data_IF_261105997332
#
_entry.id   IF_261105997332
#
_cell.length_a   1.000
_cell.length_b   1.000
_cell.length_c   1.000
_cell.angle_alpha   90.00
_cell.angle_beta   90.00
_cell.angle_gamma   90.00
#
_symmetry.space_group_name_H-M   'P 1'
#
loop_
_entity.id
_entity.type
_entity.pdbx_description
1 polymer ?
#
# COMPACT_ATOMS: atom_id res chain seq x y z
N UNK A 1 -12.20 -28.71 -53.58
CA UNK A 1 -12.41 -27.64 -52.98
C UNK A 1 -12.40 -27.49 -51.60
N UNK A 2 -10.40 -27.88 -50.92
CA UNK A 2 -10.67 -26.20 -50.30
C UNK A 2 -11.51 -26.38 -49.52
N UNK A 3 -11.60 -26.59 -47.76
CA UNK A 3 -10.94 -26.26 -46.69
C UNK A 3 -10.37 -25.01 -46.32
N UNK A 4 -11.18 -24.20 -46.47
CA UNK A 4 -11.17 -22.96 -45.37
C UNK A 4 -11.99 -22.33 -44.74
N UNK A 5 -12.13 -22.98 -43.37
CA UNK A 5 -13.05 -22.87 -42.31
C UNK A 5 -12.92 -22.86 -40.68
N UNK A 6 -11.45 -22.98 -40.83
CA UNK A 6 -10.81 -22.78 -39.45
C UNK A 6 -9.81 -21.87 -38.72
N UNK A 7 -9.74 -21.22 -39.51
CA UNK A 7 -8.83 -20.12 -39.12
C UNK A 7 -9.05 -18.94 -38.34
N UNK A 8 -10.05 -19.15 -37.63
CA UNK A 8 -10.55 -17.64 -36.91
C UNK A 8 -11.31 -18.29 -35.46
N UNK A 9 -10.46 -18.69 -34.61
CA UNK A 9 -10.82 -19.14 -33.25
C UNK A 9 -9.66 -19.45 -31.74
N UNK A 10 -8.72 -18.94 -32.50
CA UNK A 10 -7.61 -18.58 -31.42
C UNK A 10 -6.74 -17.26 -31.33
N UNK A 11 -7.96 -16.22 -31.06
CA UNK A 11 -7.56 -15.06 -30.54
C UNK A 11 -7.28 -15.23 -29.09
N UNK A 12 -6.36 -15.70 -28.24
CA UNK A 12 -6.34 -15.66 -26.94
C UNK A 12 -5.84 -14.64 -26.19
N UNK A 13 -6.44 -13.82 -25.91
CA UNK A 13 -6.40 -12.69 -24.93
C UNK A 13 -5.48 -13.00 -23.78
N UNK A 14 -3.83 -12.57 -24.53
CA UNK A 14 -3.08 -12.37 -23.65
C UNK A 14 -2.99 -11.35 -22.97
N UNK A 15 -4.01 -11.17 -21.89
CA UNK A 15 -4.08 -10.05 -21.22
C UNK A 15 -2.70 -10.46 -20.04
N UNK A 16 -1.70 -9.65 -20.66
CA UNK A 16 -0.52 -9.14 -20.00
C UNK A 16 -0.72 -8.80 -18.91
N UNK A 17 -0.44 -9.46 -17.59
CA UNK A 17 -0.30 -9.58 -16.51
C UNK A 17 0.92 -8.64 -15.68
N UNK A 18 0.84 -6.78 -16.26
CA UNK A 18 1.76 -6.56 -16.04
C UNK A 18 1.66 -6.11 -14.56
N UNK A 19 2.00 -6.61 -13.89
CA UNK A 19 2.87 -7.15 -12.32
C UNK A 19 4.73 -7.00 -12.69
N UNK A 20 5.27 -5.81 -11.63
CA UNK A 20 6.51 -5.76 -11.84
C UNK A 20 7.21 -6.92 -11.49
N UNK A 21 7.92 -7.62 -12.70
CA UNK A 21 8.86 -8.53 -12.53
C UNK A 21 9.48 -8.92 -11.37
N UNK A 22 10.05 -7.52 -10.60
CA UNK A 22 11.31 -7.79 -9.86
C UNK A 22 10.84 -6.48 -8.69
N UNK A 23 10.04 -6.75 -8.14
CA UNK A 23 9.75 -5.86 -6.64
C UNK A 23 8.81 -4.91 -7.28
N UNK A 24 8.88 -3.66 -6.08
CA UNK A 24 7.19 -2.49 -5.78
C UNK A 24 7.87 -1.46 -6.41
N UNK A 25 9.25 -1.18 -6.76
CA UNK A 25 9.70 0.22 -7.43
C UNK A 25 9.44 1.62 -5.96
N UNK A 26 9.18 0.79 -5.15
CA UNK A 26 9.06 2.59 -3.77
C UNK A 26 8.99 1.70 -2.44
N UNK A 27 9.60 2.56 -1.93
CA UNK A 27 9.36 2.07 0.07
C UNK A 27 8.17 2.58 0.61
N UNK A 28 7.16 2.86 0.04
CA UNK A 28 6.01 3.49 0.79
C UNK A 28 4.52 2.94 0.04
N UNK A 29 3.58 2.65 0.89
CA UNK A 29 2.89 1.96 1.13
C UNK A 29 1.11 3.43 0.91
N UNK A 30 1.62 4.41 0.22
CA UNK A 30 1.01 5.55 -0.29
C UNK A 30 0.14 5.12 -1.73
N UNK A 31 -1.12 5.71 -1.10
CA UNK A 31 -1.77 5.31 -2.71
C UNK A 31 -1.15 6.18 -3.74
N UNK A 32 -1.05 7.61 -4.08
CA UNK A 32 -0.20 8.09 -4.85
C UNK A 32 0.96 7.51 -5.30
N UNK A 33 1.83 7.09 -4.35
CA UNK A 33 3.16 6.63 -4.39
C UNK A 33 2.78 5.43 -5.55
N UNK A 34 2.09 4.33 -4.80
CA UNK A 34 2.06 3.44 -5.27
C UNK A 34 1.35 3.51 -6.78
N UNK A 35 0.30 4.01 -7.30
CA UNK A 35 -0.16 4.30 -8.53
C UNK A 35 0.86 5.09 -9.72
N UNK A 36 1.41 5.82 -9.03
CA UNK A 36 2.19 6.57 -9.86
C UNK A 36 3.79 5.77 -9.86
N UNK A 37 3.97 5.08 -9.69
CA UNK A 37 5.14 3.81 -10.04
C UNK A 37 4.75 3.61 -11.96
N UNK A 38 5.93 3.70 -12.07
CA UNK A 38 6.27 3.48 -13.84
C UNK A 38 5.22 2.36 -14.41
N UNK A 39 4.23 2.92 -15.63
CA UNK A 39 3.36 1.82 -16.50
C UNK A 39 2.36 1.25 -15.11
N UNK A 40 2.19 1.87 -14.16
CA UNK A 40 0.89 1.62 -13.37
C UNK A 40 0.61 -0.06 -13.01
N UNK A 41 1.54 -0.69 -12.92
CA UNK A 41 1.49 -2.20 -13.18
C UNK A 41 0.61 -2.96 -11.67
N UNK A 42 0.76 -2.23 -10.99
CA UNK A 42 -0.50 -2.50 -9.70
C UNK A 42 -2.20 -1.98 -9.78
N UNK A 43 -2.19 -1.38 -10.95
CA UNK A 43 -3.75 -0.45 -11.02
C UNK A 43 -4.39 -0.18 -10.18
N UNK A 44 -5.42 0.34 -9.61
CA UNK A 44 -5.83 1.09 -8.66
C UNK A 44 -5.97 0.34 -7.53
N UNK A 45 -6.13 1.34 -6.31
CA UNK A 45 -6.51 1.44 -5.02
C UNK A 45 -8.24 0.87 -5.29
N UNK A 46 -8.36 -0.97 -4.48
CA UNK A 46 -9.03 -1.53 -4.09
C UNK A 46 -9.10 -2.03 -2.78
N UNK A 47 -9.88 -1.22 -2.34
CA UNK A 47 -10.30 -1.34 -0.33
C UNK A 47 -11.10 -2.90 0.03
N UNK A 48 -11.46 -3.60 -1.51
CA UNK A 48 -12.55 -4.35 -1.05
C UNK A 48 -11.61 -6.40 -1.47
N UNK A 49 -10.48 -6.00 -1.45
CA UNK A 49 -9.84 -7.33 -1.68
C UNK A 49 -9.66 -8.17 -0.40
N UNK A 50 -10.23 -7.72 0.86
CA UNK A 50 -10.07 -8.51 2.09
C UNK A 50 -9.29 -8.58 2.41
N UNK A 51 -7.91 -8.69 2.07
CA UNK A 51 -6.67 -8.64 2.69
C UNK A 51 -6.21 -8.02 4.00
N UNK A 52 -5.29 -8.76 4.74
CA UNK A 52 -5.01 -8.24 5.99
C UNK A 52 -4.26 -8.71 7.43
N UNK A 53 -3.44 -8.56 8.19
CA UNK A 53 -2.43 -8.78 8.46
C UNK A 53 -2.76 -9.54 10.10
N UNK A 54 -2.55 -10.90 10.28
CA UNK A 54 -2.27 -11.66 11.72
C UNK A 54 -0.97 -11.80 11.93
N UNK A 55 -0.83 -11.29 13.29
CA UNK A 55 0.19 -11.65 13.91
C UNK A 55 -0.25 -12.03 15.37
N UNK A 56 0.54 -13.63 15.31
CA UNK A 56 0.68 -14.31 16.55
C UNK A 56 1.80 -13.96 18.01
N UNK A 57 1.16 -12.49 18.16
CA UNK A 57 2.03 -11.87 19.51
C UNK A 57 1.49 -12.17 20.72
N UNK A 58 1.86 -12.50 21.76
CA UNK A 58 1.70 -13.01 23.13
C UNK A 58 0.91 -11.68 24.15
N UNK A 59 -0.03 -11.58 24.09
CA UNK A 59 -0.68 -9.81 24.77
C UNK A 59 -0.53 -8.63 23.87
N UNK A 60 -0.09 -8.87 22.71
CA UNK A 60 0.12 -7.65 21.34
C UNK A 60 1.45 -6.84 22.04
N UNK A 61 2.66 -7.91 22.30
CA UNK A 61 3.95 -7.03 22.69
C UNK A 61 4.85 -7.83 22.02
N UNK A 62 5.85 -7.20 21.42
CA UNK A 62 7.03 -7.71 20.82
C UNK A 62 8.36 -8.15 21.29
N UNK A 63 8.96 -8.62 21.26
CA UNK A 63 10.10 -9.09 22.33
C UNK A 63 11.48 -7.82 21.31
N UNK A 64 11.97 -7.88 21.95
CA UNK A 64 13.61 -7.32 21.44
C UNK A 64 14.25 -7.86 21.07
N UNK A 65 14.56 -8.10 19.95
CA UNK A 65 15.54 -9.02 19.03
C UNK A 65 15.09 -10.45 18.72
N UNK A 66 13.85 -10.71 19.33
CA UNK A 66 12.59 -11.58 19.21
C UNK A 66 12.00 -11.93 17.59
N UNK A 67 11.75 -12.93 17.08
CA UNK A 67 10.85 -12.97 15.90
C UNK A 67 9.79 -13.29 16.01
N UNK A 68 8.76 -12.75 15.28
CA UNK A 68 7.59 -13.13 14.83
C UNK A 68 7.22 -13.39 13.42
N UNK A 69 5.38 -14.27 13.73
CA UNK A 69 5.18 -14.72 12.27
C UNK A 69 4.36 -14.12 12.38
N UNK A 70 4.28 -13.07 10.81
CA UNK A 70 3.25 -12.61 10.36
C UNK A 70 2.19 -13.26 9.33
N UNK A 71 0.91 -13.05 9.71
CA UNK A 71 -0.04 -14.05 8.12
C UNK A 71 -0.43 -12.59 7.28
N UNK A 72 0.11 -13.12 6.24
CA UNK A 72 -1.32 -12.20 5.08
C UNK A 72 -2.30 -13.26 4.97
N UNK A 73 -3.02 -12.78 5.60
CA UNK A 73 -4.75 -13.10 5.25
C UNK A 73 -4.89 -12.55 3.74
N UNK A 74 -6.12 -13.35 2.98
CA UNK A 74 -6.63 -12.80 1.43
C UNK A 74 -7.67 -14.10 1.92
N UNK A 75 -8.64 -13.70 0.51
CA UNK A 75 -9.45 -15.00 0.06
C UNK A 75 -8.78 -15.01 -1.21
N UNK A 76 -7.82 -14.71 -1.71
CA UNK A 76 -7.34 -14.83 -3.08
C UNK A 76 -5.77 -14.91 -3.40
N UNK A 77 -5.26 -15.75 -4.26
CA UNK A 77 -3.73 -15.17 -4.97
C UNK A 77 -3.72 -13.83 -5.03
N UNK A 78 -1.97 -13.55 -4.78
CA UNK A 78 -1.46 -12.24 -4.90
C UNK A 78 -0.32 -12.44 -5.73
N UNK A 79 0.17 -11.38 -6.85
CA UNK A 79 1.22 -11.29 -7.22
C UNK A 79 1.98 -10.31 -6.87
N UNK A 80 1.75 -9.56 -6.59
CA UNK A 80 2.95 -8.32 -5.91
C UNK A 80 2.63 -7.70 -3.99
N UNK A 81 3.71 -7.88 -3.28
CA UNK A 81 4.12 -7.41 -2.26
C UNK A 81 4.67 -6.64 -1.99
N UNK A 82 4.60 -5.30 -1.38
CA UNK A 82 5.34 -4.66 -0.30
C UNK A 82 4.90 -4.41 0.83
N UNK A 83 5.98 -4.62 2.06
CA UNK A 83 5.60 -4.89 3.00
C UNK A 83 6.89 -4.28 4.23
N UNK A 84 6.78 -3.86 4.77
CA UNK A 84 7.74 -3.11 6.26
C UNK A 84 7.03 -3.05 7.92
N UNK A 85 7.52 -2.71 8.69
CA UNK A 85 7.37 -2.59 9.72
C UNK A 85 8.07 -1.23 10.52
N UNK A 86 6.81 0.08 10.48
CA UNK A 86 7.30 0.92 11.22
C UNK A 86 7.50 1.26 12.93
N UNK A 87 8.38 1.95 13.12
CA UNK A 87 8.33 2.38 14.58
C UNK A 87 7.60 4.23 14.62
N UNK A 88 7.40 4.52 15.97
CA UNK A 88 6.75 5.57 16.11
C UNK A 88 7.36 6.70 15.19
N UNK A 89 8.75 7.02 14.78
CA UNK A 89 9.15 8.02 13.97
C UNK A 89 9.02 7.86 12.22
N UNK A 90 8.39 6.93 11.83
CA UNK A 90 8.13 6.43 10.60
C UNK A 90 9.39 5.83 10.09
N UNK A 91 10.48 5.72 10.32
CA UNK A 91 11.41 4.53 9.72
C UNK A 91 10.99 3.05 9.78
N UNK A 92 11.65 2.34 8.57
CA UNK A 92 11.56 1.08 8.51
C UNK A 92 12.35 0.44 9.62
N UNK A 93 11.93 -0.79 10.25
CA UNK A 93 12.76 -1.28 11.90
C UNK A 93 12.27 -2.70 11.36
N UNK A 94 13.46 -3.56 11.64
CA UNK A 94 13.49 -4.76 12.71
C UNK A 94 13.72 -5.64 10.83
N UNK A 95 13.92 -6.88 10.91
CA UNK A 95 14.48 -7.39 10.01
C UNK A 95 13.51 -8.86 9.32
N UNK A 96 13.71 -9.11 8.07
CA UNK A 96 12.27 -10.10 7.67
C UNK A 96 13.62 -11.09 7.19
N UNK A 97 12.82 -12.49 7.67
CA UNK A 97 13.50 -13.71 6.53
C UNK A 97 12.93 -13.86 5.44
N UNK A 98 13.48 -13.30 4.59
CA UNK A 98 13.65 -13.58 2.85
C UNK A 98 13.04 -15.37 2.65
N UNK A 99 12.28 -15.72 2.19
CA UNK A 99 11.66 -16.76 1.53
C UNK A 99 11.14 -16.83 0.20
N UNK A 100 11.58 -17.98 -0.44
CA UNK A 100 11.01 -18.30 -2.06
C UNK A 100 10.23 -17.34 -1.93
N UNK A 101 9.70 -16.52 -3.54
CA UNK A 101 8.84 -15.69 -3.90
C UNK A 101 8.92 -14.10 -3.51
N UNK A 102 9.67 -13.68 -2.43
CA UNK A 102 10.26 -12.34 -1.80
C UNK A 102 11.33 -12.32 -1.87
N UNK A 103 12.23 -10.88 -1.32
CA UNK A 103 13.11 -10.94 -1.22
C UNK A 103 13.29 -9.45 -0.92
N UNK A 104 14.05 -9.00 -0.17
CA UNK A 104 14.78 -7.60 0.39
C UNK A 104 14.53 -6.27 -0.58
N UNK A 105 14.06 -5.49 -0.59
CA UNK A 105 14.01 -4.50 -1.71
C UNK A 105 15.17 -3.34 -1.88
N UNK A 106 15.22 -3.71 -2.99
CA UNK A 106 16.74 -3.04 -2.75
C UNK A 106 16.92 -1.93 -3.43
N UNK A 107 16.36 -1.03 -2.69
CA UNK A 107 16.31 0.82 -2.81
C UNK A 107 16.64 0.97 -0.90
N UNK A 108 16.99 2.49 -1.39
CA UNK A 108 17.02 2.72 0.13
C UNK A 108 15.70 3.63 0.74
N UNK A 109 15.47 2.15 1.97
CA UNK A 109 14.16 3.05 2.52
C UNK A 109 14.73 3.80 3.70
N UNK A 110 14.09 4.56 4.39
CA UNK A 110 14.27 5.46 5.43
C UNK A 110 14.21 4.19 6.94
N UNK A 111 15.12 4.75 7.38
CA UNK A 111 15.39 3.41 8.63
C UNK A 111 16.19 1.98 8.47
N UNK A 112 16.16 1.40 7.29
CA UNK A 112 16.78 0.16 7.30
C UNK A 112 16.75 -0.05 5.92
N UNK A 113 18.03 -1.09 5.52
CA UNK A 113 18.37 -2.11 4.43
C UNK A 113 17.74 -3.15 4.30
N UNK A 114 17.37 -4.08 5.27
CA UNK A 114 16.94 -5.39 5.23
C UNK A 114 15.36 -4.91 5.75
N UNK A 115 14.64 -3.53 6.31
CA UNK A 115 13.46 -3.89 6.96
C UNK A 115 12.37 -4.07 6.36
N UNK A 116 13.08 -3.93 5.11
CA UNK A 116 11.45 -3.71 3.55
C UNK A 116 11.83 -5.41 2.80
N UNK A 117 10.68 -5.76 2.18
CA UNK A 117 10.56 -6.47 1.81
C UNK A 117 9.32 -6.31 0.51
N UNK A 118 9.82 -7.24 -0.62
CA UNK A 118 8.67 -7.37 -2.22
C UNK A 118 8.78 -8.62 -2.27
N UNK A 119 7.84 -8.69 -3.56
CA UNK A 119 8.12 -9.90 -4.25
C UNK A 119 9.28 -9.92 -5.08
N UNK A 120 9.94 -11.12 -5.30
CA UNK A 120 11.35 -11.26 -6.81
C UNK A 120 10.43 -11.83 -7.97
N UNK A 121 9.52 -11.82 -7.81
CA UNK A 121 8.52 -12.18 -9.02
C UNK A 121 6.92 -11.52 -9.31
N UNK A 122 6.71 -12.00 -10.25
CA UNK A 122 5.33 -11.32 -10.93
C UNK A 122 4.52 -12.71 -10.52
N UNK A 123 4.98 -13.84 -10.22
CA UNK A 123 3.98 -15.16 -9.90
C UNK A 123 2.92 -15.37 -8.62
N UNK A 124 1.93 -15.61 -8.99
CA UNK A 124 0.81 -15.88 -7.74
C UNK A 124 1.27 -17.00 -6.62
N UNK A 125 0.72 -16.18 -5.87
CA UNK A 125 1.67 -15.89 -3.89
C UNK A 125 0.32 -16.66 -3.23
N UNK A 126 0.04 -17.86 -2.64
CA UNK A 126 -1.26 -18.19 -2.00
C UNK A 126 -1.75 -16.96 -0.66
N UNK A 127 -3.10 -16.85 -0.79
CA UNK A 127 -3.36 -16.30 0.52
C UNK A 127 -2.88 -17.16 1.35
N UNK A 128 -2.82 -16.48 3.33
CA UNK A 128 -2.17 -16.91 4.11
C UNK A 128 -0.77 -17.14 3.87
N UNK A 129 0.48 -16.82 3.53
CA UNK A 129 1.05 -16.43 3.19
C UNK A 129 2.44 -16.34 4.84
N UNK A 130 2.64 -16.88 5.52
CA UNK A 130 3.29 -16.50 6.67
C UNK A 130 4.65 -16.23 6.32
N UNK A 131 4.78 -14.99 7.51
CA UNK A 131 6.43 -13.94 7.40
C UNK A 131 7.00 -14.05 8.23
N UNK A 132 8.78 -14.03 8.20
CA UNK A 132 8.83 -14.37 9.43
C UNK A 132 9.59 -12.63 9.66
N UNK A 133 9.38 -12.42 10.77
CA UNK A 133 10.09 -10.66 11.56
C UNK A 133 10.84 -10.69 12.53
N UNK A 134 11.87 -10.29 12.26
CA UNK A 134 12.70 -10.17 13.88
C UNK A 134 12.90 -8.77 14.30
N UNK A 135 12.21 -9.24 15.58
CA UNK A 135 11.95 -7.10 15.96
C UNK A 135 13.39 -6.44 15.97
N UNK A 136 13.76 -5.03 16.50
CA UNK A 136 14.68 -4.71 16.30
C UNK A 136 15.28 -5.13 17.74
N UNK A 137 16.32 -4.96 18.42
CA UNK A 137 17.47 -5.89 19.07
C UNK A 137 17.20 -4.57 20.79
N UNK A 138 16.49 -3.64 20.32
CA UNK A 138 16.13 -2.61 21.46
C UNK A 138 14.77 -2.25 21.45
N UNK A 139 14.13 -1.80 22.77
CA UNK A 139 13.01 -1.24 22.23
C UNK A 139 12.76 0.08 21.52
N UNK A 140 12.07 -0.02 20.25
CA UNK A 140 11.77 1.21 19.30
C UNK A 140 10.33 2.06 19.42
N UNK A 141 9.71 1.55 20.53
CA UNK A 141 8.42 2.10 20.82
C UNK A 141 7.32 0.70 20.13
N UNK A 142 5.89 1.62 19.48
CA UNK A 142 5.14 1.07 19.02
C UNK A 142 5.25 0.86 17.82
N UNK A 143 5.64 -0.68 17.37
CA UNK A 143 5.78 -0.98 15.89
C UNK A 143 4.43 -0.98 14.99
N UNK A 144 4.29 -0.29 14.43
CA UNK A 144 3.21 -0.91 12.82
C UNK A 144 3.10 -1.54 11.68
N UNK A 145 2.63 -2.69 11.45
CA UNK A 145 3.17 -3.32 9.84
C UNK A 145 2.50 -2.99 8.91
N UNK A 146 2.97 -2.40 7.91
CA UNK A 146 2.34 -1.87 6.88
C UNK A 146 2.56 -2.55 5.66
N UNK A 147 1.63 -3.33 4.61
CA UNK A 147 1.95 -3.07 3.24
C UNK A 147 0.96 -3.08 2.25
N UNK A 148 1.77 -3.17 1.09
CA UNK A 148 0.44 -3.13 -0.37
C UNK A 148 0.33 -4.26 -1.21
N UNK A 149 -0.68 -4.95 -1.57
CA UNK A 149 -0.51 -6.47 -1.54
C UNK A 149 -1.47 -5.98 -3.33
N UNK A 150 -0.72 -7.06 -4.18
CA UNK A 150 -1.38 -6.71 -5.34
C UNK A 150 -1.95 -7.83 -6.18
N UNK A 151 -3.02 -8.15 -6.79
CA UNK A 151 -3.76 -9.59 -7.27
C UNK A 151 -2.86 -9.16 -8.64
N UNK A 152 -3.19 -8.46 -9.31
CA UNK A 152 -2.78 -7.87 -10.82
C UNK A 152 -3.81 -6.90 -11.32
N UNK A 153 -3.07 -5.95 -12.72
CA UNK A 153 -3.23 -4.76 -13.11
C UNK A 153 -5.23 -3.87 -13.37
N UNK A 154 -5.87 -5.69 -12.89
CA UNK A 154 -6.60 -5.22 -13.74
C UNK A 154 -8.18 -5.12 -12.43
N UNK A 155 -7.54 -6.06 -11.44
CA UNK A 155 -8.11 -6.09 -10.10
C UNK A 155 -7.72 -5.03 -8.94
N UNK A 156 -6.26 -4.51 -9.02
CA UNK A 156 -5.93 -3.10 -8.20
C UNK A 156 -5.63 -3.86 -7.17
N UNK A 157 -4.91 -3.22 -5.93
CA UNK A 157 -4.55 -3.27 -5.17
C UNK A 157 -4.79 -3.03 -3.61
N UNK A 158 -4.32 -3.42 -2.58
CA UNK A 158 -4.85 -2.77 -1.03
C UNK A 158 -3.90 -2.59 -0.54
N UNK A 159 -3.74 -1.54 0.29
CA UNK A 159 -3.08 -1.19 1.88
C UNK A 159 -3.65 -1.80 2.63
N UNK A 160 -2.34 -2.45 3.53
CA UNK A 160 -2.94 -3.16 4.76
C UNK A 160 -2.21 -2.45 5.70
N UNK A 161 -2.50 -2.20 6.72
CA UNK A 161 -1.88 -1.48 7.96
C UNK A 161 -2.00 -2.87 9.33
N UNK A 162 -1.47 -3.09 10.33
CA UNK A 162 -2.02 -3.60 11.48
C UNK A 162 -2.48 -2.68 12.66
N UNK A 163 -2.70 -3.28 14.10
CA UNK A 163 -2.52 -2.60 14.68
C UNK A 163 -1.26 -2.42 15.18
N UNK A 164 -0.77 -1.42 16.57
CA UNK A 164 0.41 -0.79 16.58
C UNK A 164 0.80 -1.96 17.77
N UNK A 165 1.96 -2.56 17.95
CA UNK A 165 2.83 -3.30 19.32
C UNK A 165 3.87 -2.87 20.42
N UNK A 166 4.12 -3.45 21.04
CA UNK A 166 5.11 -2.59 22.07
C UNK A 166 5.67 -3.65 22.75
N UNK A 167 7.07 -3.23 23.54
CA UNK A 167 7.15 -3.95 24.43
C UNK A 167 6.67 -3.69 25.49
N UNK A 168 6.38 -5.32 26.37
CA UNK A 168 5.62 -4.93 27.69
C UNK A 168 6.19 -4.88 28.44
N UNK A 169 5.84 -3.52 29.45
CA UNK A 169 6.36 -2.86 30.75
C UNK A 169 7.09 -1.52 29.57
N UNK A 170 6.85 -1.26 27.89
CA UNK A 170 7.79 -0.03 27.84
C UNK A 170 8.22 1.40 28.22
N UNK A 171 9.29 1.27 28.77
CA UNK A 171 9.30 3.42 29.03
C UNK A 171 9.67 4.14 27.84
N UNK A 172 9.42 3.27 26.93
CA UNK A 172 9.56 4.59 25.46
C UNK A 172 8.94 5.55 25.73
N UNK A 173 9.28 6.85 25.88
CA UNK A 173 8.96 8.09 25.36
C UNK A 173 8.79 8.89 24.65
N UNK A 174 8.20 8.05 23.18
CA UNK A 174 8.18 8.82 22.12
C UNK A 174 6.73 9.72 21.85
N UNK A 175 6.89 10.16 20.58
CA UNK A 175 5.30 11.20 20.12
C UNK A 175 4.04 9.81 20.32
N UNK A 176 2.95 10.41 20.75
CA UNK A 176 2.07 9.29 21.08
C UNK A 176 1.12 8.50 19.97
N UNK A 177 1.36 7.18 20.18
CA UNK A 177 1.04 6.63 19.24
C UNK A 177 -0.78 6.70 18.90
N UNK A 178 -1.12 7.11 17.74
CA UNK A 178 -2.43 7.40 17.95
C UNK A 178 -3.23 5.51 18.14
N UNK A 179 -3.85 5.45 19.07
CA UNK A 179 -4.76 4.65 19.60
C UNK A 179 -6.64 5.20 18.55
N UNK A 180 -6.85 4.00 17.71
CA UNK A 180 -7.91 4.50 17.06
C UNK A 180 -9.17 3.05 18.33
N UNK A 181 -9.27 4.15 18.82
CA UNK A 181 -10.72 3.88 19.70
C UNK A 181 -11.67 3.36 18.44
N UNK A 182 -12.13 1.82 18.91
CA UNK A 182 -13.33 1.04 17.84
C UNK A 182 -14.44 1.73 18.40
N UNK A 183 -14.95 3.00 17.58
CA UNK A 183 -16.78 3.01 18.00
C UNK A 183 -17.49 2.23 17.92
N UNK A 184 -17.42 1.73 19.38
CA UNK A 184 -18.86 1.02 19.33
C UNK A 184 -20.41 1.43 18.46
N UNK A 185 -20.88 0.46 17.59
CA UNK A 185 -22.23 1.34 17.23
C UNK A 185 -23.56 1.28 18.00
N UNK A 186 -23.61 2.51 18.66
CA UNK A 186 -24.75 2.48 19.38
C UNK A 186 -26.18 2.94 18.54
N UNK A 187 -27.51 2.19 18.83
CA UNK A 187 -28.38 1.84 18.05
C UNK A 187 -29.21 3.51 18.11
N UNK A 188 -29.51 3.90 16.92
CA UNK A 188 -30.27 4.83 16.27
C UNK A 188 -31.93 4.95 16.89
N UNK A 189 -32.39 6.00 17.21
CA UNK A 189 -33.77 6.57 17.92
C UNK A 189 -33.76 8.17 17.89
N UNK A 190 -34.82 8.33 17.63
CA UNK A 190 -35.84 9.37 17.94
C UNK A 190 -36.12 10.77 18.12
N UNK A 191 -35.99 11.49 16.21
CA UNK A 191 -36.97 12.76 16.22
C UNK A 191 -36.52 14.17 17.43
N UNK A 192 -36.29 15.01 16.39
CA UNK A 192 -37.58 16.38 16.50
C UNK A 192 -36.87 17.60 16.06
N UNK A 193 -37.48 17.64 14.93
CA UNK A 193 -38.00 19.50 14.57
C UNK A 193 -38.89 20.19 15.19
N UNK A 194 -38.70 21.43 15.70
CA UNK A 194 -39.43 22.25 14.49
C UNK A 194 -38.08 24.20 14.61
N UNK A 195 -37.37 24.18 13.20
CA UNK A 195 -38.16 25.57 12.09
C UNK A 195 -37.87 27.10 13.23
N UNK A 196 -37.91 27.91 12.37
CA UNK A 196 -36.80 28.42 10.78
C UNK A 196 -36.73 30.47 11.42
N UNK A 197 -35.94 31.31 10.61
CA UNK A 197 -36.08 32.64 10.27
C UNK A 197 -34.39 33.17 10.20
N UNK A 198 -33.48 33.76 9.97
CA UNK A 198 -34.26 35.30 9.21
C UNK A 198 -32.81 35.47 8.00
N UNK A 199 -32.90 36.06 6.88
CA UNK A 199 -32.18 36.37 5.72
C UNK A 199 -32.08 38.09 6.47
N UNK A 200 -31.49 38.92 5.56
CA UNK A 200 -30.84 39.20 4.48
C UNK A 200 -29.22 39.61 4.33
N UNK A 201 -28.98 39.92 3.30
CA UNK A 201 -27.91 40.95 2.08
C UNK A 201 -26.20 41.23 2.68
N UNK A 202 -25.61 41.29 1.96
CA UNK A 202 -25.38 42.66 0.56
C UNK A 202 -24.66 42.28 -0.10
N UNK A 203 -23.61 42.95 -0.84
CA UNK A 203 -23.79 43.23 -2.60
C UNK A 203 -22.41 42.54 -3.28
N UNK A 204 -22.52 42.69 -4.94
CA UNK A 204 -21.78 42.99 -5.85
C UNK A 204 -20.67 43.92 -5.63
N UNK A 205 -19.59 43.26 -6.50
CA UNK A 205 -18.87 44.25 -7.21
C UNK A 205 -17.95 43.40 -8.34
N UNK A 206 -17.74 43.57 -9.40
CA UNK A 206 -16.91 43.21 -10.47
C UNK A 206 -15.83 43.53 -10.37
N UNK A 207 -14.88 42.97 -11.50
CA UNK A 207 -14.00 43.67 -12.46
C UNK A 207 -12.50 42.57 -13.02
N UNK A 208 -12.42 42.18 -13.55
CA UNK A 208 -11.68 41.70 -14.61
C UNK A 208 -10.24 42.17 -14.58
N UNK A 209 -9.37 41.55 -14.81
CA UNK A 209 -8.24 41.81 -15.46
C UNK A 209 -7.20 40.61 -16.14
N UNK A 210 -6.77 40.63 -17.34
CA UNK A 210 -6.12 40.49 -18.26
C UNK A 210 -5.47 39.62 -18.65
N UNK A 211 -5.45 38.30 -19.79
CA UNK A 211 -4.66 37.88 -20.34
C UNK A 211 -2.67 37.58 -20.21
N UNK A 212 -2.47 36.41 -20.19
CA UNK A 212 -0.99 36.23 -19.89
C UNK A 212 -0.80 34.99 -20.76
N UNK A 213 -1.33 34.55 -22.16
CA UNK A 213 -1.02 33.60 -22.58
C UNK A 213 0.32 33.43 -23.42
N UNK A 214 1.50 32.15 -22.87
CA UNK A 214 3.25 31.98 -22.93
C UNK A 214 3.36 30.60 -23.52
N UNK A 215 2.87 30.58 -24.71
CA UNK A 215 3.30 29.04 -25.55
C UNK A 215 4.63 29.10 -25.33
N UNK A 216 5.27 27.91 -24.42
CA UNK A 216 6.32 27.61 -24.49
C UNK A 216 6.52 26.24 -25.77
N UNK A 217 6.97 26.39 -26.53
CA UNK A 217 7.59 25.90 -27.96
C UNK A 217 8.84 25.12 -27.36
N UNK A 218 8.66 23.70 -27.07
CA UNK A 218 9.79 22.68 -27.07
C UNK A 218 10.48 21.99 -28.64
N UNK A 219 11.43 22.32 -28.80
CA UNK A 219 12.20 22.21 -30.16
C UNK A 219 12.49 20.36 -29.95
N UNK A 220 12.15 19.43 -30.57
CA UNK A 220 12.55 18.12 -31.03
C UNK A 220 13.44 18.62 -31.75
N UNK A 221 15.05 17.84 -30.83
CA UNK A 221 16.31 17.52 -32.05
C UNK A 221 16.47 16.21 -31.94
N UNK A 222 16.26 15.57 -33.21
CA UNK A 222 16.59 13.97 -33.46
C UNK A 222 17.76 14.49 -33.39
N UNK A 223 19.30 13.96 -33.46
CA UNK A 223 20.29 13.64 -33.83
C UNK A 223 20.53 12.10 -34.34
N UNK A 224 20.52 11.46 -35.14
CA UNK A 224 20.84 10.36 -35.59
C UNK A 224 22.13 9.73 -35.61
N UNK A 225 23.03 8.54 -34.78
CA UNK A 225 24.24 8.31 -34.58
C UNK A 225 24.29 6.69 -35.54
N UNK A 226 25.48 6.65 -35.77
CA UNK A 226 25.42 5.68 -37.36
C UNK A 226 25.27 3.92 -36.38
#
# INVERSE_FOLDING_TARGET
>A
MRSIFYGFIISILVAVVSSFPNGSGTCNSIQATIEGVANSPMGKLNTALNYGFNLNLKNNNYIPGGSAILTLNGTQPYNGILLYALDSQKNHVGAWTVTKGFKILNMSCAGDPEGTITHDSANPKPAGTQLTWTAPKTDVGPVTFVGTVVVNAATGFQIVKSQSFSVAGSNFTGPPASTNTAVNPQPTGGSAAPNPTSNPSIPTSDASSLMGGSLLLAKLGLVAAL
#
